data_IF_716012671480
#
_entry.id   IF_716012671480
#
_cell.length_a   1.000
_cell.length_b   1.000
_cell.length_c   1.000
_cell.angle_alpha   90.00
_cell.angle_beta   90.00
_cell.angle_gamma   90.00
#
_symmetry.space_group_name_H-M   'P 1'
#
loop_
_entity.id
_entity.type
_entity.pdbx_description
1 polymer ?
#
# COMPACT_ATOMS: atom_id res chain seq x y z
N UNK A 1 30.81 45.78 0.87
CA UNK A 1 30.64 45.26 -0.45
C UNK A 1 30.16 46.10 -1.32
N UNK A 2 29.33 46.93 -1.48
CA UNK A 2 28.92 48.19 -2.30
C UNK A 2 29.62 49.03 -2.65
N UNK A 3 30.35 49.87 -1.19
CA UNK A 3 31.55 50.85 -1.60
C UNK A 3 32.74 50.66 -2.34
N UNK A 4 33.11 49.37 -2.24
CA UNK A 4 33.80 49.06 -3.59
C UNK A 4 33.91 49.25 -5.07
N UNK A 5 32.27 49.18 -5.48
CA UNK A 5 32.21 49.02 -6.63
C UNK A 5 31.83 50.04 -7.46
N UNK A 6 32.00 51.16 -6.42
CA UNK A 6 31.55 52.64 -7.07
C UNK A 6 33.28 52.97 -7.67
N UNK A 7 33.78 52.56 -7.00
CA UNK A 7 35.86 53.04 -7.39
C UNK A 7 36.15 52.61 -8.54
N UNK A 8 35.22 51.02 -9.01
CA UNK A 8 35.58 50.73 -10.27
C UNK A 8 35.90 50.99 -11.83
N UNK A 9 35.88 50.64 -12.40
CA UNK A 9 35.91 51.51 -14.01
C UNK A 9 34.99 50.69 -14.58
N UNK A 10 33.98 50.90 -15.68
CA UNK A 10 32.91 50.93 -16.22
C UNK A 10 33.24 49.24 -16.76
N UNK A 11 34.08 48.76 -17.57
CA UNK A 11 34.39 47.55 -17.64
C UNK A 11 34.83 46.53 -16.43
N UNK A 12 35.51 46.77 -15.34
CA UNK A 12 35.64 45.88 -14.02
C UNK A 12 33.86 46.03 -13.44
N UNK A 13 33.15 47.00 -13.08
CA UNK A 13 31.66 46.90 -12.89
C UNK A 13 30.85 45.63 -13.61
N UNK A 14 31.15 45.72 -14.96
CA UNK A 14 30.42 44.53 -15.70
C UNK A 14 30.88 43.48 -14.99
N UNK A 15 32.13 42.86 -15.56
CA UNK A 15 32.75 41.85 -15.18
C UNK A 15 31.96 41.45 -14.08
N UNK A 16 32.42 42.02 -12.93
CA UNK A 16 31.66 41.55 -11.41
C UNK A 16 30.40 41.50 -11.50
N UNK A 17 29.52 42.53 -11.92
CA UNK A 17 27.97 41.59 -12.35
C UNK A 17 28.30 40.99 -12.72
N UNK A 18 28.35 40.38 -14.06
CA UNK A 18 28.33 39.04 -14.72
C UNK A 18 28.62 37.77 -13.55
N UNK A 19 30.09 38.02 -13.33
CA UNK A 19 30.73 36.89 -12.22
C UNK A 19 29.74 36.40 -10.86
N UNK A 20 28.71 37.08 -10.86
CA UNK A 20 28.26 37.49 -9.64
C UNK A 20 26.66 36.67 -10.28
N UNK A 21 26.16 36.96 -11.08
CA UNK A 21 24.63 36.32 -11.75
C UNK A 21 25.89 35.22 -12.16
N UNK A 22 26.47 35.01 -12.80
CA UNK A 22 26.98 33.72 -13.22
C UNK A 22 27.05 32.74 -11.96
N UNK A 23 27.83 33.01 -10.69
CA UNK A 23 27.39 32.25 -9.16
C UNK A 23 26.46 31.98 -8.98
N UNK A 24 25.57 32.38 -9.11
CA UNK A 24 23.85 32.63 -8.73
C UNK A 24 23.48 31.82 -9.32
N UNK A 25 23.50 31.46 -10.64
CA UNK A 25 23.16 30.23 -11.77
C UNK A 25 23.32 29.25 -11.40
N UNK A 26 25.05 29.09 -11.30
CA UNK A 26 25.49 27.64 -10.37
C UNK A 26 24.77 27.37 -9.34
N UNK A 27 24.95 28.10 -8.55
CA UNK A 27 24.38 27.85 -7.22
C UNK A 27 22.44 27.58 -6.64
N UNK A 28 21.97 28.36 -7.94
CA UNK A 28 20.40 27.90 -8.07
C UNK A 28 20.34 26.57 -8.99
N UNK A 29 21.30 26.15 -9.68
CA UNK A 29 21.61 25.07 -10.32
C UNK A 29 21.61 23.31 -9.81
N UNK A 30 22.33 24.35 -8.69
CA UNK A 30 22.94 23.07 -8.08
C UNK A 30 21.58 22.50 -6.85
N UNK A 31 21.04 23.75 -6.04
CA UNK A 31 19.88 23.46 -5.14
C UNK A 31 19.04 22.90 -5.86
N UNK A 32 18.89 23.67 -7.21
CA UNK A 32 17.73 22.43 -7.96
C UNK A 32 17.77 21.03 -7.84
N UNK A 33 18.73 20.69 -8.31
CA UNK A 33 19.43 19.64 -8.78
C UNK A 33 19.27 18.21 -7.37
N UNK A 34 19.68 19.23 -6.12
CA UNK A 34 19.57 18.32 -5.54
C UNK A 34 18.16 18.24 -4.24
N UNK A 35 17.41 19.28 -4.54
CA UNK A 35 15.96 19.22 -4.73
C UNK A 35 15.31 18.14 -5.19
N UNK A 36 15.62 18.46 -6.36
CA UNK A 36 14.79 17.27 -7.29
C UNK A 36 15.10 15.86 -6.72
N UNK A 37 16.57 15.55 -6.41
CA UNK A 37 17.05 14.13 -6.75
C UNK A 37 16.20 14.05 -4.96
N UNK A 38 16.32 14.28 -4.08
CA UNK A 38 15.43 14.28 -2.88
C UNK A 38 13.81 14.08 -2.92
N UNK A 39 13.63 14.40 -3.43
CA UNK A 39 12.00 14.43 -3.97
C UNK A 39 11.53 13.09 -5.14
N UNK A 40 12.38 12.60 -5.79
CA UNK A 40 12.76 11.56 -6.38
C UNK A 40 12.79 10.58 -5.29
N UNK A 41 13.57 10.82 -4.68
CA UNK A 41 13.55 9.58 -3.51
C UNK A 41 12.60 9.19 -2.77
N UNK A 42 11.84 10.30 -2.32
CA UNK A 42 10.77 10.21 -1.04
C UNK A 42 9.51 9.80 -1.98
N UNK A 43 9.44 10.07 -3.04
CA UNK A 43 8.31 10.06 -4.37
C UNK A 43 8.76 8.57 -4.11
N UNK A 44 9.65 7.58 -5.02
CA UNK A 44 10.11 6.38 -4.86
C UNK A 44 9.52 5.40 -3.82
N UNK A 45 9.81 5.63 -2.70
CA UNK A 45 9.73 5.35 -1.55
C UNK A 45 7.89 5.18 -1.56
N UNK A 46 7.39 6.79 -2.01
CA UNK A 46 5.96 6.00 -1.55
C UNK A 46 5.43 5.53 -2.12
N UNK A 47 5.64 5.66 -3.49
CA UNK A 47 4.85 4.56 -4.69
C UNK A 47 5.26 3.51 -4.27
N UNK A 48 6.41 2.94 -4.60
CA UNK A 48 7.20 1.64 -3.67
C UNK A 48 5.86 0.84 -2.55
N UNK A 49 5.69 1.61 -1.77
CA UNK A 49 5.35 2.03 -0.20
C UNK A 49 3.47 1.40 -0.59
N UNK A 50 2.62 2.53 -1.51
CA UNK A 50 1.94 1.83 -2.37
C UNK A 50 1.51 0.80 -2.77
N UNK A 51 2.18 0.75 -3.77
CA UNK A 51 2.36 -1.00 -4.57
C UNK A 51 2.21 -2.07 -4.11
N UNK A 52 3.39 -1.75 -2.65
CA UNK A 52 3.70 -3.28 -1.47
C UNK A 52 2.34 -3.42 -0.45
N UNK A 53 2.15 -2.00 -0.41
CA UNK A 53 0.30 -2.65 0.32
C UNK A 53 -0.72 -3.14 -0.21
N UNK A 54 -1.13 -2.69 -1.89
CA UNK A 54 -2.14 -3.22 -2.62
C UNK A 54 -1.29 -4.62 -3.10
N UNK A 55 -0.42 -4.91 -3.53
CA UNK A 55 0.00 -6.43 -3.58
C UNK A 55 -0.15 -7.31 -2.82
N UNK A 56 -0.25 -6.84 -0.96
CA UNK A 56 -0.26 -7.35 0.17
C UNK A 56 -2.16 -7.66 0.61
N UNK A 57 -2.43 -6.70 0.46
CA UNK A 57 -4.29 -6.61 0.25
C UNK A 57 -4.83 -7.70 -0.63
N UNK A 58 -4.18 -7.55 -2.15
CA UNK A 58 -5.01 -9.06 -3.31
C UNK A 58 -4.73 -10.15 -2.29
N UNK A 59 -3.16 -10.38 -2.28
CA UNK A 59 -3.03 -11.62 -1.15
C UNK A 59 -3.29 -11.99 -0.30
N UNK A 60 -3.51 -11.53 0.33
CA UNK A 60 -4.77 -11.67 1.53
C UNK A 60 -5.85 -11.87 0.84
N UNK A 61 -6.45 -10.85 0.30
CA UNK A 61 -7.53 -11.27 -0.58
C UNK A 61 -7.85 -12.94 -0.95
N UNK A 62 -6.65 -13.49 -1.77
CA UNK A 62 -6.15 -14.56 -2.48
C UNK A 62 -6.47 -16.00 -1.38
N UNK A 63 -5.80 -15.68 -0.39
CA UNK A 63 -5.92 -16.22 1.03
C UNK A 63 -6.90 -16.56 1.49
N UNK A 64 -7.70 -15.59 1.57
CA UNK A 64 -9.18 -16.10 2.62
C UNK A 64 -9.79 -16.52 1.71
N UNK A 65 -9.65 -16.15 0.34
CA UNK A 65 -10.98 -16.92 -0.71
C UNK A 65 -10.61 -18.49 -0.89
N UNK A 66 -9.08 -18.70 -0.69
CA UNK A 66 -8.69 -19.94 -0.63
C UNK A 66 -9.14 -20.98 0.43
N UNK A 67 -9.02 -20.32 1.66
CA UNK A 67 -9.25 -20.48 2.68
C UNK A 67 -11.45 -20.95 3.45
N UNK A 68 -11.63 -19.71 2.72
CA UNK A 68 -13.17 -19.98 2.46
C UNK A 68 -13.65 -20.58 1.30
N UNK A 69 -13.05 -21.83 0.45
CA UNK A 69 -13.22 -22.65 -0.49
C UNK A 69 -12.51 -23.81 0.34
N UNK A 70 -11.91 -24.12 1.19
CA UNK A 70 -11.13 -25.34 1.75
C UNK A 70 -12.44 -25.33 2.71
N UNK A 71 -13.02 -24.59 3.42
CA UNK A 71 -14.26 -25.07 4.28
C UNK A 71 -15.32 -25.16 3.27
N UNK A 72 -15.54 -24.92 2.40
CA UNK A 72 -16.67 -25.45 1.87
C UNK A 72 -16.43 -26.52 1.15
N UNK A 73 -15.32 -27.31 0.76
CA UNK A 73 -14.69 -28.45 0.31
C UNK A 73 -15.18 -29.50 1.63
N UNK A 74 -14.72 -29.09 2.57
CA UNK A 74 -14.69 -30.27 3.55
C UNK A 74 -15.62 -30.18 3.80
N UNK A 75 -16.82 -29.47 4.16
CA UNK A 75 -18.14 -29.69 4.18
C UNK A 75 -19.34 -30.01 3.09
N UNK A 76 -18.66 -30.41 2.28
CA UNK A 76 -18.81 -30.91 0.87
C UNK A 76 -18.63 -32.69 0.39
N UNK A 77 -17.30 -32.86 1.03
CA UNK A 77 -16.73 -33.94 1.04
C UNK A 77 -17.12 -34.88 2.26
N UNK A 78 -17.79 -36.15 2.05
CA UNK A 78 -18.41 -37.06 2.99
C UNK A 78 -17.22 -37.87 3.26
N UNK A 79 -15.43 -37.69 2.71
CA UNK A 79 -14.45 -38.56 3.31
C UNK A 79 -13.84 -38.00 4.51
N UNK A 80 -13.66 -38.24 5.51
CA UNK A 80 -12.71 -37.73 6.86
C UNK A 80 -11.59 -37.69 6.36
N UNK A 81 -11.18 -38.60 5.92
CA UNK A 81 -9.62 -38.49 5.54
C UNK A 81 -8.82 -37.90 5.25
N UNK A 82 -9.83 -36.40 4.51
CA UNK A 82 -9.21 -35.16 3.89
C UNK A 82 -9.28 -34.29 4.81
N UNK A 83 -10.02 -34.11 5.73
CA UNK A 83 -10.69 -33.22 6.62
C UNK A 83 -9.31 -32.45 7.41
N UNK A 84 -8.18 -33.45 7.88
CA UNK A 84 -7.21 -32.47 8.43
C UNK A 84 -6.47 -31.82 7.43
N UNK A 85 -6.30 -32.28 6.39
CA UNK A 85 -5.75 -31.58 5.18
C UNK A 85 -6.11 -29.97 4.41
N UNK A 86 -7.56 -30.05 4.43
CA UNK A 86 -8.51 -29.01 4.41
C UNK A 86 -7.91 -27.95 5.63
N UNK A 87 -8.16 -28.45 6.70
CA UNK A 87 -7.58 -27.65 8.03
C UNK A 87 -6.21 -27.43 7.95
N UNK A 88 -5.40 -27.86 7.65
CA UNK A 88 -4.62 -27.38 7.31
C UNK A 88 -3.82 -26.24 6.76
N UNK A 89 -4.90 -26.63 5.63
CA UNK A 89 -4.63 -25.71 4.62
C UNK A 89 -5.33 -24.29 5.01
N UNK A 90 -6.65 -24.14 5.75
CA UNK A 90 -6.83 -22.81 6.46
C UNK A 90 -6.37 -22.03 6.94
N UNK A 91 -5.56 -23.07 8.04
CA UNK A 91 -4.90 -22.19 9.56
C UNK A 91 -3.31 -21.99 8.66
N UNK A 92 -2.78 -22.31 7.49
CA UNK A 92 -1.82 -21.84 6.62
C UNK A 92 -2.20 -20.38 6.23
N UNK A 93 -3.36 -20.44 5.52
CA UNK A 93 -3.66 -19.17 4.53
C UNK A 93 -3.95 -18.06 5.10
N UNK A 94 -4.32 -18.23 6.43
CA UNK A 94 -4.64 -17.17 7.78
C UNK A 94 -3.81 -16.98 8.27
N UNK A 95 -2.19 -17.91 8.49
CA UNK A 95 -1.23 -17.40 9.00
C UNK A 95 -0.23 -16.54 7.81
N UNK A 96 -0.71 -16.95 6.56
CA UNK A 96 -0.26 -15.94 5.13
C UNK A 96 -1.24 -14.49 5.23
N UNK A 97 -2.14 -14.51 5.50
CA UNK A 97 -2.76 -13.81 5.60
C UNK A 97 -2.53 -12.36 6.89
N UNK A 98 -2.09 -13.28 7.45
CA UNK A 98 -1.64 -12.21 8.81
C UNK A 98 -0.69 -11.32 8.74
N UNK A 99 0.66 -12.17 7.80
CA UNK A 99 1.39 -11.80 6.91
C UNK A 99 1.73 -10.44 6.34
N UNK A 100 0.28 -10.98 5.31
CA UNK A 100 0.42 -10.03 4.37
C UNK A 100 -0.24 -8.47 5.28
N UNK A 101 -0.86 -8.50 6.42
CA UNK A 101 -1.38 -7.40 7.40
C UNK A 101 -0.09 -6.77 8.01
N UNK A 102 0.84 -7.14 8.29
CA UNK A 102 2.21 -7.01 8.98
C UNK A 102 2.70 -6.33 7.83
N UNK A 103 2.81 -6.12 6.87
CA UNK A 103 3.19 -5.78 5.29
C UNK A 103 2.48 -4.62 4.77
N UNK A 104 0.91 -4.47 4.95
CA UNK A 104 0.14 -3.39 4.98
C UNK A 104 0.60 -2.04 5.99
N UNK A 105 0.71 -2.68 6.81
CA UNK A 105 0.58 -2.21 8.48
C UNK A 105 1.76 -1.20 8.33
N UNK A 106 3.48 -1.74 7.79
CA UNK A 106 4.67 -1.06 8.03
C UNK A 106 4.99 -0.16 6.34
N UNK A 107 3.69 -0.37 5.77
CA UNK A 107 3.64 0.79 4.56
C UNK A 107 2.90 2.27 5.52
N UNK A 108 2.09 2.25 6.17
CA UNK A 108 1.78 3.27 6.69
C UNK A 108 0.74 4.18 5.89
N UNK A 109 0.58 3.71 4.73
CA UNK A 109 0.06 3.94 3.43
C UNK A 109 -2.10 4.34 3.83
N UNK A 110 -2.53 2.58 4.36
CA UNK A 110 -3.64 2.65 4.43
C UNK A 110 -4.02 3.36 5.51
N UNK A 111 -5.40 3.94 6.10
CA UNK A 111 -5.74 4.51 7.46
C UNK A 111 -5.41 3.60 8.38
N UNK A 112 -5.38 4.22 9.74
CA UNK A 112 -5.28 3.36 10.55
C UNK A 112 -7.12 2.43 11.29
N UNK A 113 -7.81 3.52 10.65
CA UNK A 113 -9.14 2.86 11.23
C UNK A 113 -9.42 1.72 9.86
N UNK A 114 -9.50 1.65 8.94
CA UNK A 114 -9.82 1.32 7.91
C UNK A 114 -8.94 -0.29 7.82
N UNK A 115 -7.38 -0.20 8.29
CA UNK A 115 -6.55 -1.29 8.78
C UNK A 115 -7.62 -2.04 10.11
N UNK A 116 -7.53 -1.33 10.79
CA UNK A 116 -8.65 -2.07 11.98
C UNK A 116 -9.72 -2.55 11.67
N UNK A 117 -10.56 -2.11 11.09
CA UNK A 117 -11.44 -2.47 10.09
C UNK A 117 -11.32 -4.34 9.67
N UNK A 118 -10.49 -3.60 8.78
CA UNK A 118 -10.12 -5.31 8.45
C UNK A 118 -9.24 -6.42 9.08
N UNK A 119 -8.47 -5.92 10.06
CA UNK A 119 -8.05 -6.76 11.44
C UNK A 119 -9.38 -7.17 11.65
N UNK A 120 -9.98 -6.64 12.30
CA UNK A 120 -11.59 -7.22 13.43
C UNK A 120 -12.74 -8.09 12.31
N UNK A 121 -12.50 -7.63 10.63
CA UNK A 121 -13.15 -8.73 9.83
C UNK A 121 -12.72 -9.75 9.42
N UNK A 122 -11.46 -9.40 9.54
CA UNK A 122 -10.56 -11.06 9.43
C UNK A 122 -10.68 -11.98 10.08
N UNK A 123 -10.40 -11.54 12.07
CA UNK A 123 -10.71 -12.14 12.93
C UNK A 123 -12.04 -12.87 12.57
N UNK A 124 -13.28 -12.35 12.92
CA UNK A 124 -14.41 -12.31 12.74
C UNK A 124 -14.70 -13.27 12.00
N UNK A 125 -14.50 -13.74 10.79
CA UNK A 125 -14.37 -14.04 9.80
C UNK A 125 -13.57 -15.66 10.15
N UNK A 126 -12.67 -15.78 10.45
CA UNK A 126 -11.75 -16.38 10.54
C UNK A 126 -12.18 -17.56 11.95
N UNK A 127 -13.03 -17.20 12.82
CA UNK A 127 -13.56 -17.45 14.11
C UNK A 127 -14.92 -18.42 13.89
N UNK A 128 -15.42 -17.59 12.83
CA UNK A 128 -16.84 -18.05 12.03
C UNK A 128 -16.26 -19.68 11.30
N UNK A 129 -15.09 -19.15 11.39
CA UNK A 129 -14.75 -20.72 9.57
C UNK A 129 -13.97 -21.79 10.88
N UNK A 130 -13.45 -21.36 11.72
CA UNK A 130 -13.16 -22.80 12.99
C UNK A 130 -14.28 -23.33 13.68
N UNK A 131 -15.16 -22.52 13.91
CA UNK A 131 -16.78 -22.92 14.10
C UNK A 131 -16.76 -24.28 12.94
N UNK A 132 -16.84 -23.54 11.66
CA UNK A 132 -18.00 -24.25 10.97
C UNK A 132 -17.04 -25.83 10.74
N UNK A 133 -15.58 -25.64 11.25
CA UNK A 133 -15.03 -26.66 10.54
C UNK A 133 -14.97 -27.60 12.03
N UNK A 134 -15.64 -27.21 13.41
CA UNK A 134 -15.36 -28.43 14.49
C UNK A 134 -16.94 -29.06 14.15
N UNK A 135 -17.72 -28.18 13.77
CA UNK A 135 -18.90 -28.68 13.41
C UNK A 135 -18.72 -29.81 12.37
N UNK A 136 -18.17 -29.65 11.29
CA UNK A 136 -18.04 -30.80 10.36
C UNK A 136 -17.23 -31.69 11.28
N UNK A 137 -16.40 -31.72 11.67
CA UNK A 137 -15.66 -33.11 12.52
C UNK A 137 -16.33 -33.27 13.69
N UNK A 138 -17.13 -32.95 14.14
CA UNK A 138 -18.93 -33.35 15.25
C UNK A 138 -19.71 -34.42 14.15
N UNK A 139 -19.42 -34.22 12.79
CA UNK A 139 -20.84 -35.04 12.09
C UNK A 139 -21.75 -34.05 11.80
N UNK A 140 -21.90 -33.10 12.27
CA UNK A 140 -23.03 -32.00 12.23
C UNK A 140 -22.87 -31.11 11.00
N UNK A 141 -22.90 -31.66 9.73
CA UNK A 141 -23.01 -31.31 8.65
C UNK A 141 -23.87 -30.09 8.31
N UNK A 142 -25.18 -30.67 8.36
CA UNK A 142 -26.34 -29.69 8.37
C UNK A 142 -26.13 -28.57 9.04
N UNK A 143 -25.83 -28.39 10.09
CA UNK A 143 -25.52 -27.08 10.61
C UNK A 143 -24.26 -26.24 10.27
N UNK A 144 -22.95 -27.06 9.99
CA UNK A 144 -22.21 -26.46 8.95
C UNK A 144 -22.80 -25.90 7.49
N UNK A 145 -23.12 -26.36 7.00
CA UNK A 145 -23.68 -26.34 5.58
C UNK A 145 -24.91 -24.62 5.72
N UNK A 146 -25.62 -24.98 6.69
CA UNK A 146 -26.42 -23.79 6.99
C UNK A 146 -25.48 -22.51 7.38
N UNK A 147 -24.78 -22.37 8.13
CA UNK A 147 -23.44 -21.41 8.62
C UNK A 147 -22.81 -21.05 7.99
N UNK A 148 -22.22 -21.74 6.78
CA UNK A 148 -21.75 -21.41 5.58
C UNK A 148 -22.57 -20.47 4.54
N UNK A 149 -23.97 -20.62 4.66
CA UNK A 149 -24.36 -19.66 3.84
C UNK A 149 -25.29 -18.56 4.48
N UNK A 150 -25.73 -18.70 6.08
CA UNK A 150 -26.15 -17.60 6.57
C UNK A 150 -25.02 -16.72 7.52
N UNK A 151 -24.02 -17.06 7.77
CA UNK A 151 -23.36 -16.17 8.58
C UNK A 151 -22.09 -16.50 7.94
N UNK A 152 -21.21 -17.55 7.51
CA UNK A 152 -19.74 -17.31 7.04
C UNK A 152 -19.55 -16.36 5.52
N UNK A 153 -20.74 -17.18 4.47
CA UNK A 153 -20.49 -15.89 3.29
C UNK A 153 -20.88 -14.44 3.65
N UNK A 154 -21.66 -13.82 4.61
CA UNK A 154 -21.77 -12.30 4.27
C UNK A 154 -20.58 -11.38 5.22
N UNK A 155 -19.93 -12.70 5.81
CA UNK A 155 -18.70 -11.75 6.71
C UNK A 155 -17.67 -11.89 6.20
N UNK A 156 -17.87 -13.46 4.79
CA UNK A 156 -16.95 -12.57 4.12
C UNK A 156 -16.84 -11.84 2.90
N UNK A 157 -17.65 -11.51 2.54
CA UNK A 157 -18.62 -10.24 1.78
C UNK A 157 -18.03 -8.99 2.57
N UNK A 158 -18.29 -9.08 3.91
CA UNK A 158 -18.12 -7.80 4.30
C UNK A 158 -16.42 -7.39 4.30
N UNK A 159 -15.82 -8.57 4.72
CA UNK A 159 -13.82 -8.50 4.35
C UNK A 159 -13.63 -7.98 3.10
N UNK A 160 -14.52 -8.46 2.46
CA UNK A 160 -13.93 -8.38 0.99
C UNK A 160 -14.44 -6.99 0.19
N UNK A 161 -15.73 -6.64 1.12
CA UNK A 161 -15.71 -4.81 0.56
C UNK A 161 -15.04 -4.01 1.86
N UNK A 162 -14.12 -4.53 2.57
CA UNK A 162 -13.28 -3.42 3.40
C UNK A 162 -11.71 -3.71 2.68
N UNK A 163 -11.44 -5.31 2.31
CA UNK A 163 -10.37 -5.10 1.18
C UNK A 163 -10.31 -4.19 -0.11
N UNK A 164 -11.44 -4.18 -0.52
CA UNK A 164 -11.66 -3.08 -1.91
C UNK A 164 -11.36 -2.00 -1.56
N UNK A 165 -11.85 -1.26 -0.42
CA UNK A 165 -11.49 -0.13 0.22
C UNK A 165 -10.44 0.31 0.65
N UNK A 166 -9.13 -0.63 1.06
CA UNK A 166 -7.87 -0.09 1.06
C UNK A 166 -7.54 -0.79 -0.19
N UNK A 167 -7.97 -1.28 -1.19
CA UNK A 167 -7.14 -1.40 -2.94
C UNK A 167 -7.35 -0.04 -3.50
N UNK A 168 -8.82 0.83 -3.16
CA UNK A 168 -8.97 1.66 -3.75
C UNK A 168 -7.75 3.30 -3.02
N UNK A 169 -8.00 2.97 -1.60
CA UNK A 169 -7.37 4.23 -1.12
C UNK A 169 -5.92 4.03 -1.50
N UNK A 170 -5.14 2.98 -1.82
CA UNK A 170 -3.73 2.49 -1.87
C UNK A 170 -3.83 2.63 -3.55
N UNK A 171 -4.22 2.45 -4.02
CA UNK A 171 -4.41 3.39 -5.25
C UNK A 171 -3.95 5.05 -5.63
N UNK A 172 -5.43 5.41 -5.10
CA UNK A 172 -5.83 6.68 -5.11
C UNK A 172 -4.44 7.09 -4.51
N UNK A 173 -3.72 7.23 -3.49
CA UNK A 173 -2.73 7.41 -2.79
C UNK A 173 -1.59 7.53 -4.06
N UNK A 174 -1.15 6.31 -4.76
CA UNK A 174 0.11 6.06 -5.87
C UNK A 174 -0.67 7.23 -6.89
N UNK A 175 -1.28 7.48 -7.71
CA UNK A 175 -1.89 8.06 -8.53
C UNK A 175 -1.41 9.95 -8.07
N UNK A 176 -2.32 10.11 -6.79
CA UNK A 176 -1.74 11.50 -6.33
C UNK A 176 0.09 11.44 -6.38
N UNK A 177 0.43 10.53 -5.96
CA UNK A 177 2.08 10.40 -5.76
C UNK A 177 2.44 10.79 -7.18
N UNK A 178 2.24 9.86 -8.18
CA UNK A 178 2.53 10.23 -9.25
C UNK A 178 1.99 11.28 -10.31
N UNK A 179 0.74 12.17 -9.93
CA UNK A 179 0.69 13.87 -10.63
C UNK A 179 1.54 14.71 -9.49
N UNK A 180 1.79 14.41 -8.60
CA UNK A 180 3.14 15.29 -7.95
C UNK A 180 3.98 15.47 -8.33
N UNK A 181 4.77 14.28 -8.17
CA UNK A 181 6.09 13.55 -9.18
C UNK A 181 6.11 14.80 -10.53
N UNK A 182 4.53 14.59 -11.69
CA UNK A 182 4.82 15.00 -12.57
C UNK A 182 4.93 16.66 -12.99
N UNK A 183 4.02 17.19 -11.84
CA UNK A 183 4.41 18.63 -11.80
C UNK A 183 5.57 19.20 -11.32
N UNK A 184 6.09 18.25 -10.29
CA UNK A 184 7.47 18.55 -9.95
C UNK A 184 8.94 19.00 -11.17
N UNK A 185 8.50 17.93 -11.62
CA UNK A 185 9.19 18.09 -12.96
C UNK A 185 8.95 19.01 -13.73
N UNK A 186 7.63 19.19 -14.39
CA UNK A 186 7.56 20.34 -15.03
C UNK A 186 8.05 21.70 -14.48
N UNK A 187 8.00 21.88 -13.13
CA UNK A 187 8.57 23.06 -12.23
C UNK A 187 9.98 22.87 -12.44
N UNK A 188 10.77 21.93 -12.19
CA UNK A 188 12.16 21.73 -12.35
C UNK A 188 12.40 22.03 -13.61
N UNK A 189 11.76 21.49 -14.39
CA UNK A 189 12.49 21.76 -15.82
C UNK A 189 11.84 23.40 -16.70
N UNK A 190 10.71 23.56 -16.12
CA UNK A 190 10.68 25.33 -16.96
C UNK A 190 11.71 26.16 -16.20
N UNK A 191 12.63 25.94 -14.99
CA UNK A 191 13.09 27.00 -14.07
C UNK A 191 14.43 26.79 -14.46
N UNK A 192 14.90 25.01 -15.58
CA UNK A 192 16.03 25.04 -15.58
C UNK A 192 16.38 26.16 -17.02
N UNK A 193 15.39 26.35 -17.28
CA UNK A 193 14.92 26.66 -19.01
C UNK A 193 15.04 28.43 -18.83
N UNK A 194 14.12 29.11 -17.61
CA UNK A 194 13.91 30.46 -17.75
C UNK A 194 15.46 31.34 -16.96
N UNK A 195 16.50 30.04 -17.07
CA UNK A 195 17.67 31.20 -16.16
C UNK A 195 18.98 30.76 -17.01
#
# INVERSE_FOLDING_TARGET
MISKLHQLNLHDKIKCIYATVIKFMILSGIVSIIGLSLLDIRFNSYVKGAQKANNAAKESIIDISSAARNIREMALNDDSSTYENYKNNVKTVLTDSQTQLDIIKNTNIIDDDLYNQYVKALNEWGNIGYDIINQIEKGDLASAKNKIHTVCTPALNNLMSIADKMEDETNKEADQAILLSNVVAVIGGVAIVLF
#
